data_IF_915233735367
#
_entry.id   IF_915233735367
#
_cell.length_a   1.000
_cell.length_b   1.000
_cell.length_c   1.000
_cell.angle_alpha   90.00
_cell.angle_beta   90.00
_cell.angle_gamma   90.00
#
_symmetry.space_group_name_H-M   'P 1'
#
loop_
_entity.id
_entity.type
_entity.pdbx_description
1 polymer ?
#
# COMPACT_ATOMS: atom_id res chain seq x y z
N UNK A 1 -3.26 -3.25 -0.38
CA UNK A 1 -3.07 -2.17 -1.62
C UNK A 1 -3.31 -0.53 -0.67
N UNK A 2 -2.50 0.53 -1.29
CA UNK A 2 -1.54 1.57 -0.96
C UNK A 2 -2.64 2.56 -1.63
N UNK A 3 -3.87 2.88 -0.40
CA UNK A 3 -5.33 3.42 -0.72
C UNK A 3 -5.09 5.25 -0.23
N UNK A 4 -4.18 6.41 -1.26
CA UNK A 4 -3.97 7.35 -0.95
C UNK A 4 -4.37 8.52 -1.86
N UNK A 5 -4.97 7.82 -2.75
CA UNK A 5 -5.44 9.31 -4.01
C UNK A 5 -4.48 10.37 -4.11
N UNK A 6 -4.76 11.61 -4.09
CA UNK A 6 -3.93 12.64 -3.85
C UNK A 6 -2.64 12.61 -3.30
N UNK A 7 -3.08 12.32 -2.47
CA UNK A 7 -2.25 12.19 -0.67
C UNK A 7 -0.61 11.37 -0.73
N UNK A 8 -0.44 10.79 -2.04
CA UNK A 8 0.70 9.74 -2.28
C UNK A 8 1.35 10.25 -3.23
N UNK A 9 0.46 10.78 -4.02
CA UNK A 9 1.64 11.67 -5.15
C UNK A 9 1.67 13.32 -4.90
N UNK A 10 0.84 14.19 -4.19
CA UNK A 10 1.31 15.72 -4.52
C UNK A 10 2.53 16.55 -4.37
N UNK A 11 3.86 15.34 -4.04
CA UNK A 11 4.65 16.29 -3.81
C UNK A 11 5.68 15.53 -5.08
N UNK A 12 4.96 14.85 -6.09
CA UNK A 12 5.12 14.44 -7.43
C UNK A 12 4.94 14.48 -8.44
N UNK A 13 3.15 15.15 -8.58
CA UNK A 13 2.81 15.42 -9.47
C UNK A 13 1.35 16.25 -9.18
N UNK A 14 1.01 17.17 -10.66
CA UNK A 14 -0.23 17.85 -10.42
C UNK A 14 -1.40 17.47 -10.59
N UNK A 15 -2.59 17.75 -10.27
CA UNK A 15 -3.43 17.27 -10.74
C UNK A 15 -3.88 17.35 -12.09
N UNK A 16 -3.31 18.08 -12.46
CA UNK A 16 -3.16 18.29 -14.37
C UNK A 16 -2.51 16.97 -15.20
N UNK A 17 -1.26 16.62 -14.66
CA UNK A 17 -0.84 15.60 -14.78
C UNK A 17 -0.98 14.19 -14.49
N UNK A 18 -1.91 13.91 -12.91
CA UNK A 18 -2.19 13.15 -12.93
C UNK A 18 -3.30 12.33 -12.26
N UNK A 19 -4.10 13.55 -12.50
CA UNK A 19 -5.95 13.58 -11.88
C UNK A 19 -6.11 12.50 -12.62
N UNK A 20 -6.41 12.16 -13.82
CA UNK A 20 -6.96 10.91 -14.38
C UNK A 20 -6.84 9.66 -14.08
N UNK A 21 -5.40 9.24 -13.43
CA UNK A 21 -4.54 7.90 -12.55
C UNK A 21 -5.46 8.17 -11.19
N UNK A 22 -5.96 9.71 -10.30
CA UNK A 22 -6.78 9.70 -9.44
C UNK A 22 -8.18 9.18 -9.49
N UNK A 23 -8.87 9.75 -10.48
CA UNK A 23 -9.86 9.60 -10.78
C UNK A 23 -10.23 7.99 -11.40
N UNK A 24 -9.59 7.68 -11.77
CA UNK A 24 -9.91 6.20 -12.57
C UNK A 24 -9.73 5.35 -11.40
N UNK A 25 -9.01 5.38 -10.18
CA UNK A 25 -8.70 4.93 -8.91
C UNK A 25 -10.32 4.64 -8.76
N UNK A 26 -11.36 5.92 -8.33
CA UNK A 26 -12.41 5.60 -8.59
C UNK A 26 -13.57 4.63 -8.87
N UNK A 27 -13.12 4.46 -10.29
CA UNK A 27 -13.79 3.37 -11.06
C UNK A 27 -13.38 2.09 -10.86
N UNK A 28 -11.47 1.96 -11.05
CA UNK A 28 -10.93 0.86 -11.01
C UNK A 28 -11.33 -0.12 -8.99
N UNK A 29 -11.65 0.63 -8.12
CA UNK A 29 -11.43 -0.21 -6.38
C UNK A 29 -12.69 -0.86 -6.69
N UNK A 30 -13.69 -0.12 -7.19
CA UNK A 30 -15.32 -1.59 -7.42
C UNK A 30 -15.08 -3.22 -7.94
N UNK A 31 -14.31 -2.33 -9.20
CA UNK A 31 -14.46 -3.53 -10.15
C UNK A 31 -12.99 -4.57 -9.71
N UNK A 32 -12.04 -3.98 -9.01
CA UNK A 32 -10.85 -5.20 -7.92
C UNK A 32 -11.71 -5.45 -6.95
N UNK A 33 -12.55 -4.69 -6.33
CA UNK A 33 -13.71 -5.42 -5.36
C UNK A 33 -14.49 -6.68 -5.76
N UNK A 34 -15.12 -6.39 -6.81
CA UNK A 34 -15.61 -7.59 -7.38
C UNK A 34 -14.43 -8.75 -8.19
N UNK A 35 -13.57 -8.38 -8.77
CA UNK A 35 -12.83 -9.54 -8.73
C UNK A 35 -11.65 -10.22 -7.34
N UNK A 36 -11.85 -10.22 -6.65
CA UNK A 36 -11.97 -9.82 -5.23
C UNK A 36 -12.73 -11.02 -4.91
N UNK A 37 -14.08 -10.76 -4.44
CA UNK A 37 -15.11 -11.37 -4.23
C UNK A 37 -14.78 -12.68 -4.93
N UNK A 38 -15.19 -12.90 -6.40
CA UNK A 38 -14.99 -13.87 -7.68
C UNK A 38 -14.16 -14.98 -7.35
N UNK A 39 -12.91 -14.66 -6.83
CA UNK A 39 -11.39 -15.15 -6.71
C UNK A 39 -11.50 -15.35 -4.67
N UNK A 40 -12.17 -15.35 -4.26
CA UNK A 40 -12.04 -15.19 -2.67
C UNK A 40 -10.97 -14.57 -2.12
N UNK A 41 -10.44 -13.95 -2.26
CA UNK A 41 -8.99 -12.59 -2.28
C UNK A 41 -8.95 -12.15 -0.72
N UNK A 42 -8.69 -12.46 -0.26
CA UNK A 42 -8.26 -11.53 0.93
C UNK A 42 -7.15 -10.28 1.01
N UNK A 43 -7.49 -9.22 1.29
CA UNK A 43 -6.41 -7.75 1.01
C UNK A 43 -6.59 -7.30 1.88
N UNK A 44 -5.44 -6.68 2.58
CA UNK A 44 -5.50 -5.20 3.32
C UNK A 44 -5.05 -3.95 2.59
N UNK A 45 -6.02 -2.90 3.13
CA UNK A 45 -6.19 -1.81 2.17
C UNK A 45 -5.74 -0.66 3.09
N UNK A 46 -3.97 0.04 2.97
CA UNK A 46 -3.69 0.77 3.75
C UNK A 46 -4.32 1.87 3.64
N UNK A 47 -5.10 2.81 4.22
CA UNK A 47 -5.71 3.99 3.85
C UNK A 47 -4.98 5.11 4.36
N UNK A 48 -5.07 5.82 3.66
CA UNK A 48 -4.66 7.46 4.07
C UNK A 48 -5.63 7.70 5.08
N UNK A 49 -5.38 8.67 6.08
CA UNK A 49 -5.92 8.73 7.38
C UNK A 49 -7.16 9.87 6.92
N UNK A 50 -6.33 10.63 6.10
CA UNK A 50 -6.95 12.06 5.06
C UNK A 50 -7.62 11.77 4.25
N UNK A 51 -8.33 10.80 4.11
CA UNK A 51 -9.01 9.87 3.01
C UNK A 51 -10.59 9.64 3.56
N UNK A 52 -10.50 9.67 5.09
CA UNK A 52 -11.86 9.40 6.08
C UNK A 52 -12.70 10.76 5.82
N UNK A 53 -11.75 11.77 6.24
CA UNK A 53 -12.71 13.08 6.40
C UNK A 53 -13.74 13.24 5.75
N UNK A 54 -14.79 13.58 6.03
CA UNK A 54 -15.97 14.10 5.06
C UNK A 54 -15.77 15.06 4.25
N UNK A 55 -15.09 16.39 4.88
CA UNK A 55 -14.74 17.87 4.76
C UNK A 55 -13.80 18.33 4.67
N UNK A 56 -13.35 19.56 4.74
CA UNK A 56 -12.17 20.22 4.50
C UNK A 56 -11.92 20.65 6.15
N UNK A 57 -13.24 21.27 6.67
CA UNK A 57 -13.49 21.69 7.64
C UNK A 57 -13.05 20.53 9.00
N UNK A 58 -13.12 19.08 8.94
CA UNK A 58 -12.82 18.07 9.68
C UNK A 58 -11.51 18.06 9.19
N UNK A 59 -11.19 17.87 7.83
CA UNK A 59 -9.36 17.67 7.65
C UNK A 59 -8.41 18.81 8.32
N UNK A 60 -8.76 19.77 7.91
CA UNK A 60 -8.33 21.07 8.55
C UNK A 60 -8.86 20.69 10.40
N UNK A 61 -9.38 20.35 10.84
CA UNK A 61 -9.06 20.13 12.34
C UNK A 61 -8.21 19.27 12.91
N UNK A 62 -7.58 18.02 12.39
CA UNK A 62 -6.83 17.33 12.14
C UNK A 62 -5.75 18.12 12.04
N UNK A 63 -5.36 18.27 10.79
CA UNK A 63 -4.06 18.72 10.26
C UNK A 63 -3.90 19.81 11.41
N UNK A 64 -4.22 20.73 11.73
CA UNK A 64 -3.99 21.69 12.57
C UNK A 64 -3.49 20.93 13.93
N UNK A 65 -3.68 20.15 14.34
CA UNK A 65 -3.09 19.16 15.75
C UNK A 65 -1.39 18.52 15.36
N UNK A 66 -1.49 18.08 14.06
CA UNK A 66 -0.03 17.66 14.14
C UNK A 66 1.06 18.44 13.53
N UNK A 67 0.97 19.44 13.19
CA UNK A 67 2.27 20.23 12.65
C UNK A 67 3.42 20.03 12.38
N UNK A 68 3.80 19.11 11.96
CA UNK A 68 4.68 18.22 11.16
C UNK A 68 5.41 19.08 10.21
N UNK A 69 6.83 19.41 10.83
CA UNK A 69 7.51 20.28 10.21
C UNK A 69 8.97 19.94 9.43
N UNK A 70 8.63 19.44 8.79
CA UNK A 70 9.17 18.82 7.45
C UNK A 70 10.67 19.66 7.04
N UNK A 71 11.85 19.84 6.74
CA UNK A 71 12.39 20.80 6.07
C UNK A 71 11.92 20.62 4.55
N UNK A 72 12.05 20.07 3.84
CA UNK A 72 11.03 20.28 2.43
C UNK A 72 9.86 20.15 2.77
N UNK A 73 9.28 21.75 2.28
CA UNK A 73 7.52 21.54 2.58
C UNK A 73 6.63 20.91 2.19
N UNK A 74 7.64 20.39 0.92
CA UNK A 74 6.48 20.11 -0.61
C UNK A 74 6.02 18.62 0.63
N UNK A 75 6.74 18.00 1.20
CA UNK A 75 5.87 16.89 1.93
C UNK A 75 5.28 17.17 3.13
N UNK A 76 4.87 18.15 3.49
CA UNK A 76 4.26 18.67 4.28
C UNK A 76 2.68 19.13 4.10
N UNK A 77 1.01 18.34 3.91
CA UNK A 77 0.32 18.38 3.00
C UNK A 77 -0.69 19.69 3.76
N UNK A 78 -0.25 20.26 4.72
CA UNK A 78 -0.79 21.69 4.99
C UNK A 78 -0.34 22.72 4.20
N UNK A 79 0.58 22.27 3.19
CA UNK A 79 1.14 22.79 2.20
C UNK A 79 0.45 23.23 0.91
N UNK A 80 -0.44 22.05 0.85
CA UNK A 80 -0.74 21.67 -0.49
C UNK A 80 -2.81 22.06 -0.45
N UNK A 81 -2.69 22.55 0.63
CA UNK A 81 -4.39 22.61 1.36
C UNK A 81 -4.97 24.23 0.39
N UNK A 82 -4.26 25.08 -0.38
CA UNK A 82 -5.06 25.98 -0.74
C UNK A 82 -6.01 25.08 -2.66
N UNK A 83 -5.64 24.21 -2.44
CA UNK A 83 -6.01 23.42 -4.09
C UNK A 83 -7.64 22.13 -3.84
N UNK A 84 -7.32 21.96 -2.24
CA UNK A 84 -8.28 21.17 -1.17
C UNK A 84 -9.41 22.06 -1.79
N UNK A 85 -10.48 21.01 -2.09
CA UNK A 85 -12.12 21.70 -2.09
C UNK A 85 -12.97 21.42 -1.28
N UNK A 86 -14.04 21.62 -0.99
CA UNK A 86 -15.05 21.53 0.45
C UNK A 86 -14.89 20.05 0.67
N UNK A 87 -15.68 18.98 0.11
CA UNK A 87 -15.90 17.78 0.40
C UNK A 87 -15.71 16.64 -0.70
N UNK A 88 -15.93 15.70 -1.15
CA UNK A 88 -15.45 14.46 -1.66
C UNK A 88 -16.32 14.55 -3.04
N UNK A 89 -17.60 15.29 -3.59
CA UNK A 89 -18.46 16.17 -4.15
C UNK A 89 -17.68 16.82 -5.46
N UNK A 90 -17.16 17.99 -4.58
CA UNK A 90 -16.22 19.01 -4.76
C UNK A 90 -15.35 18.62 -5.80
N UNK A 91 -14.34 17.52 -4.53
CA UNK A 91 -13.01 17.42 -4.91
C UNK A 91 -12.79 15.73 -4.50
N UNK A 92 -12.98 14.99 -5.56
CA UNK A 92 -12.69 13.50 -5.69
C UNK A 92 -11.15 13.16 -6.05
N UNK A 93 -10.42 13.99 -5.45
CA UNK A 93 -9.03 13.95 -5.42
C UNK A 93 -8.26 13.90 -4.20
N UNK A 94 -8.73 14.43 -3.54
CA UNK A 94 -8.34 14.38 -1.70
C UNK A 94 -9.20 13.67 -0.73
N UNK A 95 -10.56 13.50 -1.18
CA UNK A 95 -11.64 12.88 -0.33
C UNK A 95 -12.27 11.68 -0.75
N UNK A 96 -12.33 10.25 -0.38
CA UNK A 96 -12.42 9.32 -0.57
C UNK A 96 -12.65 8.29 0.69
N UNK A 97 -13.86 8.79 1.36
CA UNK A 97 -14.79 8.70 2.79
C UNK A 97 -16.14 7.13 2.02
N UNK A 98 -16.41 7.62 0.42
CA UNK A 98 -17.25 6.72 -0.28
C UNK A 98 -16.70 5.30 -0.56
N UNK A 99 -15.35 5.17 -1.69
CA UNK A 99 -15.06 4.03 -1.26
C UNK A 99 -14.43 3.34 -0.20
N UNK A 100 -14.19 3.59 0.31
CA UNK A 100 -13.26 3.34 2.39
C UNK A 100 -14.75 2.79 2.48
N UNK A 101 -16.19 2.96 2.64
CA UNK A 101 -17.14 2.62 2.87
C UNK A 101 -17.81 0.89 2.18
N UNK A 102 -17.39 1.36 0.88
CA UNK A 102 -17.53 0.04 0.39
C UNK A 102 -16.24 -1.19 0.10
N UNK A 103 -15.19 -0.69 0.75
CA UNK A 103 -14.08 -1.38 0.74
C UNK A 103 -14.59 -2.04 2.00
N UNK A 104 -14.84 -1.69 3.38
CA UNK A 104 -14.99 -2.17 4.48
C UNK A 104 -16.60 -2.73 4.50
N UNK A 105 -17.43 -2.74 3.67
CA UNK A 105 -18.69 -3.34 3.30
C UNK A 105 -18.43 -4.95 2.72
N UNK A 106 -17.39 -4.81 1.87
CA UNK A 106 -16.90 -6.20 0.92
C UNK A 106 -16.52 -6.89 2.11
N UNK A 107 -16.27 -8.18 1.84
CA UNK A 107 -16.45 -9.40 2.42
C UNK A 107 -14.33 -9.46 2.28
N UNK A 108 -13.98 -9.65 3.24
CA UNK A 108 -12.62 -10.73 3.57
C UNK A 108 -11.78 -9.44 3.16
N UNK A 109 -12.07 -8.38 3.33
CA UNK A 109 -11.00 -6.96 2.97
C UNK A 109 -11.05 -6.58 4.63
N UNK A 110 -9.55 -6.36 5.00
CA UNK A 110 -8.89 -5.88 6.21
C UNK A 110 -8.49 -3.51 5.54
N UNK A 111 -9.30 -3.47 6.31
CA UNK A 111 -9.10 -2.20 6.96
C UNK A 111 -7.55 -1.60 7.63
N UNK A 112 -6.30 -1.26 7.19
CA UNK A 112 -5.29 -0.61 7.67
C UNK A 112 -4.99 0.51 7.58
N UNK A 113 -3.74 0.93 7.94
CA UNK A 113 -3.28 2.21 7.71
C UNK A 113 -2.00 2.39 6.92
N UNK A 114 -1.76 3.74 6.74
CA UNK A 114 -1.05 4.14 5.35
C UNK A 114 -0.80 5.41 6.24
N UNK A 115 -0.78 5.45 7.57
CA UNK A 115 -1.13 6.59 8.45
C UNK A 115 -1.39 7.88 8.08
N UNK A 116 -1.73 9.22 9.00
CA UNK A 116 -2.80 10.00 8.98
C UNK A 116 -2.65 10.76 7.33
N UNK A 117 -1.12 11.06 7.44
CA UNK A 117 -1.03 12.99 6.87
C UNK A 117 -0.19 12.32 5.42
N UNK A 118 -0.10 10.54 5.10
CA UNK A 118 0.65 9.89 4.73
C UNK A 118 2.20 10.58 5.07
N UNK A 119 2.52 10.37 6.17
CA UNK A 119 3.83 10.22 6.98
C UNK A 119 5.03 9.64 6.75
N UNK A 120 6.39 10.30 6.37
CA UNK A 120 7.72 10.35 5.58
C UNK A 120 8.54 10.10 6.89
N UNK A 121 8.24 8.68 7.69
CA UNK A 121 9.63 8.21 8.60
C UNK A 121 10.76 8.38 8.57
N UNK A 122 11.64 9.14 7.50
CA UNK A 122 12.71 9.11 6.77
C UNK A 122 13.61 10.44 6.58
N UNK A 123 12.05 11.34 6.63
CA UNK A 123 12.83 12.56 5.65
C UNK A 123 12.99 13.66 7.24
N UNK A 124 13.73 14.51 6.27
CA UNK A 124 14.36 15.03 7.50
C UNK A 124 13.08 16.41 8.23
N UNK A 125 13.47 16.67 9.79
CA UNK A 125 12.69 17.58 9.92
C UNK A 125 11.75 17.13 10.86
N UNK A 126 11.10 15.95 10.86
CA UNK A 126 10.19 15.00 11.66
C UNK A 126 10.96 14.33 12.77
N UNK A 127 10.23 13.82 13.87
CA UNK A 127 10.31 13.14 15.09
C UNK A 127 9.40 11.84 15.03
N UNK A 128 9.87 11.21 16.33
CA UNK A 128 8.89 9.95 16.91
C UNK A 128 7.42 10.69 17.19
N UNK A 129 7.37 11.91 18.09
CA UNK A 129 6.63 12.64 18.76
C UNK A 129 5.07 12.75 17.44
N UNK A 130 5.74 13.68 16.56
CA UNK A 130 5.09 13.90 15.66
C UNK A 130 4.35 12.60 14.57
N UNK A 131 4.92 11.43 14.76
CA UNK A 131 4.40 10.31 14.08
C UNK A 131 3.55 9.44 15.44
N UNK A 132 3.45 9.56 16.52
CA UNK A 132 2.83 9.40 17.32
C UNK A 132 1.33 10.08 17.04
N UNK A 133 1.41 11.30 17.15
CA UNK A 133 -0.15 12.11 16.52
C UNK A 133 -0.51 11.52 15.34
N UNK A 134 0.34 11.43 14.55
CA UNK A 134 0.07 11.38 13.24
C UNK A 134 -1.08 9.71 13.18
N UNK A 135 -0.25 8.86 14.19
CA UNK A 135 -1.27 7.41 14.25
C UNK A 135 -2.55 7.37 14.96
N UNK A 136 -2.43 8.28 16.34
CA UNK A 136 -3.55 8.65 17.36
C UNK A 136 -4.74 9.21 16.21
N UNK A 137 -4.21 10.50 15.52
CA UNK A 137 -5.45 11.17 14.52
C UNK A 137 -5.96 9.90 13.76
N UNK A 138 -5.17 8.63 12.96
CA UNK A 138 -5.87 6.94 12.51
C UNK A 138 -6.76 6.55 13.62
N UNK A 139 -6.55 6.21 14.53
CA UNK A 139 -7.24 5.50 15.54
C UNK A 139 -8.21 6.31 16.60
N UNK A 140 -8.60 7.93 16.09
CA UNK A 140 -10.01 8.64 16.26
C UNK A 140 -10.71 8.00 15.08
N UNK A 141 -10.54 7.31 13.34
CA UNK A 141 -11.28 8.06 12.65
C UNK A 141 -11.72 6.14 12.18
N UNK A 142 -10.66 5.38 12.83
CA UNK A 142 -11.67 3.83 12.60
C UNK A 142 -10.64 2.90 13.44
N UNK A 143 -11.35 2.54 14.52
CA UNK A 143 -11.24 1.19 15.59
C UNK A 143 -10.76 0.06 14.50
N UNK A 144 -9.99 -0.75 15.56
CA UNK A 144 -9.54 -1.94 15.21
C UNK A 144 -8.07 -2.00 13.93
N UNK A 145 -7.46 -0.80 14.09
CA UNK A 145 -6.63 -1.09 13.05
C UNK A 145 -5.57 -1.62 13.32
N UNK A 146 -4.70 -2.76 12.84
CA UNK A 146 -3.51 -3.32 13.54
C UNK A 146 -2.89 -3.48 11.90
N UNK A 147 -2.59 -3.04 11.10
CA UNK A 147 -1.88 -3.55 10.06
C UNK A 147 -1.43 -2.18 9.75
N UNK A 148 -0.11 -2.09 9.41
CA UNK A 148 0.55 -0.57 8.53
C UNK A 148 1.05 -0.53 7.71
N UNK A 149 0.75 -0.27 7.13
CA UNK A 149 2.41 0.84 5.72
C UNK A 149 2.62 1.51 5.98
N UNK A 150 3.99 1.47 5.71
CA UNK A 150 4.90 3.36 6.22
C UNK A 150 4.57 3.90 4.35
N UNK A 151 4.56 4.82 4.66
CA UNK A 151 4.62 5.58 3.12
C UNK A 151 5.96 5.74 2.54
N UNK A 152 6.02 5.50 1.59
CA UNK A 152 7.16 5.18 0.18
C UNK A 152 8.14 4.34 1.16
N UNK A 153 7.15 2.79 1.39
CA UNK A 153 8.08 1.79 2.23
C UNK A 153 9.28 2.55 3.26
N UNK A 154 8.89 3.90 3.76
CA UNK A 154 10.13 4.32 4.43
C UNK A 154 10.05 3.96 6.05
N UNK A 155 10.32 2.84 6.26
CA UNK A 155 10.60 1.85 7.58
C UNK A 155 11.17 2.51 8.54
N UNK A 156 11.16 3.06 9.68
CA UNK A 156 11.73 3.81 10.40
C UNK A 156 11.87 2.27 12.19
N UNK A 157 12.84 1.53 12.24
CA UNK A 157 13.11 0.29 12.92
C UNK A 157 12.72 1.51 14.46
N UNK A 158 13.06 3.21 14.70
CA UNK A 158 12.81 3.68 16.00
C UNK A 158 11.48 3.58 16.53
N UNK A 159 10.81 3.54 15.28
CA UNK A 159 8.91 4.42 15.41
C UNK A 159 8.50 2.64 16.01
N UNK A 160 9.19 1.23 15.40
CA UNK A 160 7.96 0.43 15.97
C UNK A 160 7.46 0.13 17.10
N UNK A 161 8.14 0.63 18.03
CA UNK A 161 7.63 0.92 19.40
C UNK A 161 6.66 1.80 19.96
N UNK A 162 6.68 2.64 19.10
CA UNK A 162 5.21 3.64 18.87
C UNK A 162 4.43 2.82 18.22
N UNK A 163 4.57 2.15 17.10
CA UNK A 163 3.39 1.49 16.73
C UNK A 163 2.90 0.62 17.32
N UNK A 164 3.32 -0.32 17.86
CA UNK A 164 3.29 -1.58 19.05
C UNK A 164 1.93 -1.07 20.08
N UNK A 165 2.24 0.58 21.06
CA UNK A 165 1.83 1.14 21.25
C UNK A 165 0.23 1.96 21.17
N UNK A 166 0.74 1.99 20.37
CA UNK A 166 -0.65 2.08 19.29
C UNK A 166 -1.87 1.09 18.94
N UNK A 167 -1.84 0.06 19.26
CA UNK A 167 -2.59 -1.31 18.82
C UNK A 167 -1.88 -1.63 17.13
N UNK A 168 -0.71 -1.47 16.47
CA UNK A 168 -0.30 -1.75 15.60
C UNK A 168 0.35 -3.46 15.97
N UNK A 169 -0.19 -4.27 15.54
CA UNK A 169 0.21 -5.97 15.13
C UNK A 169 1.55 -6.58 14.18
N UNK A 170 0.73 -5.85 12.92
CA UNK A 170 1.83 -5.79 11.83
C UNK A 170 2.38 -4.73 10.87
N UNK A 171 3.55 -4.86 10.16
CA UNK A 171 3.45 -3.82 9.25
C UNK A 171 4.17 -4.51 8.25
N UNK A 172 4.15 -3.76 6.65
CA UNK A 172 4.50 -4.15 5.45
C UNK A 172 5.95 -3.60 5.47
N UNK A 173 7.05 -4.61 5.54
CA UNK A 173 8.56 -4.24 5.40
C UNK A 173 8.88 -4.55 3.99
N UNK A 174 10.18 -3.97 3.52
CA UNK A 174 10.49 -4.00 2.05
C UNK A 174 11.00 -5.65 2.27
N UNK A 175 11.13 -5.86 0.43
CA UNK A 175 11.78 -6.68 0.10
C UNK A 175 13.62 -6.85 0.37
N UNK A 176 14.12 -8.12 0.58
CA UNK A 176 15.46 -7.79 1.56
C UNK A 176 16.46 -7.30 0.00
N UNK A 177 16.39 -7.35 -0.98
CA UNK A 177 17.51 -6.84 -2.03
C UNK A 177 17.65 -5.40 -1.73
N UNK A 178 18.97 -4.73 -2.16
CA UNK A 178 19.86 -3.49 -1.84
C UNK A 178 18.95 -2.72 -3.09
N UNK A 179 17.93 -3.49 -3.91
CA UNK A 179 17.40 -2.63 -4.61
C UNK A 179 16.32 -2.25 -4.65
N UNK A 180 15.59 -2.73 -3.30
CA UNK A 180 14.60 -1.95 -2.15
C UNK A 180 14.45 -2.02 -1.24
N UNK A 181 15.83 -1.37 -0.69
CA UNK A 181 15.74 -0.65 0.36
C UNK A 181 14.99 0.49 0.79
N UNK A 182 14.58 1.23 1.81
CA UNK A 182 14.32 2.28 1.81
C UNK A 182 15.19 3.37 1.30
N UNK A 183 14.43 4.67 1.22
CA UNK A 183 15.09 5.84 0.32
C UNK A 183 14.52 7.10 0.70
N UNK A 184 15.78 8.00 1.14
CA UNK A 184 14.67 9.44 1.43
C UNK A 184 14.71 10.34 -0.33
N UNK A 185 14.07 11.45 -0.34
CA UNK A 185 14.17 12.13 -1.31
C UNK A 185 16.01 12.78 -1.57
N UNK A 186 17.19 12.14 -1.02
CA UNK A 186 18.25 12.61 -1.28
C UNK A 186 18.52 11.08 -2.07
N UNK A 187 18.04 10.03 -1.52
CA UNK A 187 19.10 8.79 -2.08
C UNK A 187 18.83 8.41 -3.11
N UNK A 188 16.92 8.16 -3.40
CA UNK A 188 16.93 7.92 -4.75
C UNK A 188 17.77 7.61 -5.88
N UNK A 189 18.66 6.42 -5.88
CA UNK A 189 19.33 6.38 -7.64
C UNK A 189 18.61 6.08 -8.37
N UNK A 190 18.81 6.50 -9.77
CA UNK A 190 18.48 5.82 -11.15
C UNK A 190 18.66 4.79 -11.25
N UNK A 191 19.65 4.34 -10.87
CA UNK A 191 20.64 2.87 -11.38
C UNK A 191 19.66 1.64 -10.43
N UNK A 192 19.17 1.98 -9.32
CA UNK A 192 18.26 1.34 -8.54
C UNK A 192 16.55 1.53 -9.51
N UNK A 193 15.92 2.41 -9.66
CA UNK A 193 14.94 2.58 -10.59
C UNK A 193 15.19 1.56 -11.85
N UNK A 194 16.30 1.86 -12.51
CA UNK A 194 16.44 0.57 -13.71
C UNK A 194 16.57 -0.34 -13.20
N UNK A 195 17.31 -0.90 -12.71
CA UNK A 195 17.51 -2.64 -11.76
C UNK A 195 15.68 -2.99 -11.24
N UNK A 196 15.03 -2.24 -10.71
CA UNK A 196 13.70 -2.17 -10.02
C UNK A 196 12.52 -2.77 -11.08
N UNK A 197 13.17 -2.04 -12.56
CA UNK A 197 12.54 -1.76 -13.33
C UNK A 197 12.88 -2.97 -14.32
N UNK A 198 14.19 -3.17 -14.36
CA UNK A 198 14.12 -4.95 -14.99
C UNK A 198 14.07 -5.91 -14.12
N UNK A 199 14.04 -5.76 -12.97
CA UNK A 199 13.28 -6.99 -12.37
C UNK A 199 12.06 -7.47 -11.84
N UNK A 200 11.14 -6.30 -12.48
CA UNK A 200 9.71 -6.53 -13.18
C UNK A 200 9.38 -7.44 -14.05
N UNK A 201 10.16 -7.93 -14.96
CA UNK A 201 10.03 -8.70 -15.92
C UNK A 201 11.26 -9.99 -16.22
N UNK A 202 12.19 -9.92 -15.38
CA UNK A 202 13.35 -10.90 -15.33
C UNK A 202 13.34 -10.84 -14.44
N UNK A 203 13.87 -12.48 -13.44
CA UNK A 203 14.42 -12.54 -12.14
C UNK A 203 15.93 -12.38 -11.75
N UNK A 204 16.07 -10.81 -11.30
CA UNK A 204 17.49 -10.60 -10.83
C UNK A 204 17.15 -10.75 -9.21
N UNK A 205 16.57 -10.53 -8.53
CA UNK A 205 16.27 -10.18 -6.91
C UNK A 205 16.06 -11.40 -6.53
N UNK A 206 15.75 -12.31 -6.86
CA UNK A 206 14.96 -13.62 -6.63
C UNK A 206 12.99 -13.36 -6.38
N UNK A 207 12.22 -14.51 -5.81
CA UNK A 207 11.11 -14.48 -5.99
C UNK A 207 10.53 -13.35 -4.28
N UNK A 208 11.36 -13.46 -3.33
CA UNK A 208 10.92 -13.04 -2.59
C UNK A 208 10.13 -13.30 -1.58
N UNK A 209 9.96 -15.07 -1.36
CA UNK A 209 8.88 -15.56 -0.77
C UNK A 209 9.42 -15.96 0.85
N UNK A 210 8.89 -16.15 1.50
CA UNK A 210 8.86 -15.99 2.92
C UNK A 210 8.12 -17.36 4.19
N UNK A 211 9.15 -18.01 4.75
CA UNK A 211 8.52 -18.61 5.77
C UNK A 211 7.83 -18.09 6.95
N UNK A 212 6.43 -18.46 7.12
CA UNK A 212 5.78 -17.55 8.44
C UNK A 212 6.99 -17.91 9.88
N UNK A 213 7.82 -19.01 9.92
CA UNK A 213 8.07 -19.21 11.04
C UNK A 213 9.68 -18.25 11.25
N UNK A 214 9.90 -17.65 10.01
CA UNK A 214 11.52 -16.92 10.17
C UNK A 214 10.93 -15.39 9.87
N UNK A 215 9.61 -14.85 10.61
CA UNK A 215 9.31 -13.41 10.20
C UNK A 215 9.73 -12.94 11.38
N UNK A 216 10.45 -11.52 11.58
CA UNK A 216 10.54 -10.92 12.56
C UNK A 216 9.42 -10.62 13.13
N UNK A 217 9.51 -10.51 14.74
CA UNK A 217 8.23 -10.34 15.40
C UNK A 217 7.96 -9.52 16.41
N UNK A 218 9.77 -8.95 16.65
CA UNK A 218 9.74 -7.77 17.48
C UNK A 218 10.31 -6.30 17.42
N UNK A 219 9.62 -4.76 17.80
CA UNK A 219 8.20 -5.41 18.54
C UNK A 219 6.69 -5.23 17.86
N UNK A 220 7.17 -5.56 16.58
CA UNK A 220 5.62 -5.47 15.77
C UNK A 220 6.40 -6.53 14.79
N UNK A 221 5.37 -7.30 14.04
CA UNK A 221 5.46 -8.24 13.03
C UNK A 221 5.57 -7.79 11.87
N UNK A 222 6.80 -8.11 11.27
CA UNK A 222 7.07 -8.06 10.31
C UNK A 222 7.02 -8.45 8.87
N UNK A 223 5.79 -8.22 7.83
CA UNK A 223 5.48 -8.99 6.80
C UNK A 223 6.21 -8.16 5.15
N UNK A 224 7.41 -8.50 5.40
CA UNK A 224 7.99 -8.11 3.84
C UNK A 224 7.39 -8.18 2.86
N UNK A 225 7.25 -7.31 1.74
CA UNK A 225 6.87 -7.05 0.90
C UNK A 225 7.27 -8.11 -0.30
N UNK A 226 6.56 -8.90 -1.79
CA UNK A 226 7.36 -9.98 -2.30
C UNK A 226 7.55 -8.81 -3.69
N UNK A 227 6.61 -8.27 -3.74
CA UNK A 227 6.17 -7.63 -5.51
C UNK A 227 5.56 -6.77 -5.21
N UNK A 228 6.16 -5.21 -6.04
CA UNK A 228 5.26 -4.30 -6.37
C UNK A 228 4.36 -4.55 -8.17
N UNK A 229 2.86 -4.62 -8.00
CA UNK A 229 2.20 -4.87 -8.84
C UNK A 229 2.10 -3.36 -9.77
N UNK A 230 3.53 -3.32 -10.98
CA UNK A 230 3.21 -2.18 -12.15
C UNK A 230 2.27 -2.28 -12.66
N UNK A 231 1.65 -1.15 -12.98
CA UNK A 231 0.30 -0.51 -14.24
C UNK A 231 1.05 -1.27 -15.42
N UNK A 232 0.13 -1.40 -16.05
CA UNK A 232 -0.15 -0.97 -17.17
C UNK A 232 1.21 -0.39 -18.13
N UNK A 233 1.70 -0.70 -18.91
CA UNK A 233 2.34 0.52 -20.16
C UNK A 233 2.63 -0.12 -21.49
N UNK A 234 1.76 1.07 -22.16
CA UNK A 234 1.90 0.83 -23.15
C UNK A 234 3.03 0.29 -24.31
N UNK A 235 4.21 0.77 -24.00
CA UNK A 235 5.19 0.90 -24.44
C UNK A 235 5.84 -0.19 -23.97
N UNK A 236 5.92 -0.95 -23.11
CA UNK A 236 6.40 -2.31 -22.61
C UNK A 236 5.37 -3.35 -23.20
N UNK A 237 4.01 -3.40 -23.62
CA UNK A 237 3.24 -4.10 -23.36
C UNK A 237 3.72 -5.75 -24.26
N UNK A 238 4.43 -5.64 -25.07
CA UNK A 238 4.99 -6.88 -25.52
C UNK A 238 5.85 -7.96 -24.23
N UNK A 239 6.15 -7.03 -23.15
CA UNK A 239 6.62 -7.67 -22.43
C UNK A 239 5.58 -8.04 -20.78
N UNK A 240 4.48 -8.23 -21.07
CA UNK A 240 3.60 -8.25 -20.39
C UNK A 240 3.66 -9.86 -19.39
N UNK A 241 3.82 -10.47 -20.46
CA UNK A 241 4.03 -12.24 -20.75
C UNK A 241 5.17 -12.20 -19.26
N UNK A 242 6.32 -11.48 -19.72
CA UNK A 242 7.38 -12.12 -18.78
C UNK A 242 6.45 -11.29 -17.57
N UNK A 243 6.43 -10.14 -17.19
CA UNK A 243 5.98 -9.56 -16.08
C UNK A 243 4.72 -10.46 -15.41
N UNK A 244 3.76 -11.08 -16.10
CA UNK A 244 2.50 -11.86 -15.52
C UNK A 244 4.17 -13.46 -14.98
N UNK A 245 4.44 -13.77 -16.00
CA UNK A 245 5.49 -15.08 -15.39
C UNK A 245 6.25 -14.69 -14.71
N UNK A 246 6.63 -13.92 -14.00
CA UNK A 246 7.47 -13.38 -13.47
C UNK A 246 6.84 -13.24 -11.40
N UNK A 247 5.38 -12.85 -11.67
CA UNK A 247 4.79 -13.14 -10.55
C UNK A 247 3.99 -14.54 -10.36
N UNK A 248 3.38 -14.85 -11.28
CA UNK A 248 3.11 -16.37 -11.28
C UNK A 248 4.20 -17.28 -10.73
N UNK A 249 5.50 -17.16 -10.82
CA UNK A 249 6.45 -18.38 -10.59
C UNK A 249 6.74 -17.98 -9.09
N UNK A 250 6.70 -16.62 -8.21
CA UNK A 250 6.72 -16.26 -7.19
C UNK A 250 5.57 -16.80 -6.42
N UNK A 251 4.60 -16.56 -6.65
CA UNK A 251 3.07 -17.47 -5.94
C UNK A 251 3.50 -19.30 -6.15
N UNK A 252 3.82 -19.79 -7.21
CA UNK A 252 3.55 -21.09 -7.67
C UNK A 252 5.28 -21.44 -6.69
N UNK A 253 6.62 -20.71 -6.23
CA UNK A 253 7.32 -21.11 -5.70
C UNK A 253 6.77 -20.99 -3.84
N UNK A 254 6.02 -19.95 -3.82
CA UNK A 254 5.42 -19.97 -2.42
C UNK A 254 4.49 -21.00 -2.35
N UNK A 255 3.65 -21.07 -2.70
CA UNK A 255 2.74 -22.25 -2.78
C UNK A 255 3.72 -23.90 -2.26
N UNK A 256 3.92 -23.60 -3.44
CA UNK A 256 5.12 -25.50 -2.92
C UNK A 256 5.78 -25.56 -1.65
N UNK A 257 6.38 -23.93 -1.62
CA UNK A 257 7.35 -24.19 0.02
C UNK A 257 6.27 -23.81 0.83
N UNK A 258 5.54 -23.51 0.89
CA UNK A 258 4.29 -23.07 2.53
C UNK A 258 5.20 -22.01 2.89
N UNK A 259 5.13 -20.88 1.85
CA UNK A 259 6.25 -19.26 1.65
C UNK A 259 4.52 -18.10 1.99
N UNK A 260 4.82 -17.45 2.19
CA UNK A 260 4.37 -16.17 2.00
C UNK A 260 4.78 -15.78 0.67
N UNK A 261 3.89 -14.85 0.10
CA UNK A 261 3.93 -13.86 -1.37
C UNK A 261 3.25 -12.52 -1.12
N UNK A 262 3.74 -11.67 -0.88
CA UNK A 262 2.92 -10.53 -0.62
C UNK A 262 3.25 -9.93 -1.94
N UNK A 263 1.99 -9.60 -2.88
CA UNK A 263 2.12 -8.47 -4.24
C UNK A 263 1.19 -7.12 -3.22
N UNK A 264 1.85 -6.34 -3.77
CA UNK A 264 1.33 -4.50 -3.26
C UNK A 264 1.60 -3.87 -4.51
N UNK A 265 0.67 -2.86 -4.17
CA UNK A 265 0.22 -1.80 -5.20
C UNK A 265 -0.84 -0.56 -4.77
N UNK A 266 -0.60 0.31 -5.67
CA UNK A 266 -1.78 1.53 -5.64
C UNK A 266 -2.95 1.23 -6.73
N UNK A 267 -4.11 1.40 -6.21
CA UNK A 267 -5.34 1.25 -6.96
C UNK A 267 -4.95 2.69 -8.02
N UNK A 268 -4.69 4.00 -8.01
CA UNK A 268 -4.49 5.16 -8.99
C UNK A 268 -3.69 4.47 -9.71
N UNK A 269 -3.08 3.21 -9.77
CA UNK A 269 -1.84 2.88 -10.61
C UNK A 269 -2.79 2.33 -12.00
N UNK A 270 -3.80 2.07 -11.73
CA UNK A 270 -4.81 1.41 -12.60
C UNK A 270 -5.55 2.29 -13.41
N UNK A 271 -5.86 3.27 -12.72
CA UNK A 271 -6.73 4.54 -13.18
C UNK A 271 -6.66 4.65 -14.44
N UNK A 272 -5.73 4.86 -15.17
CA UNK A 272 -5.38 5.11 -16.40
C UNK A 272 -5.51 3.87 -17.62
N UNK A 273 -5.32 2.84 -17.48
CA UNK A 273 -5.53 1.86 -18.43
C UNK A 273 -6.27 0.99 -17.82
N UNK A 274 -7.35 1.05 -17.14
CA UNK A 274 -7.99 0.21 -16.62
C UNK A 274 -8.55 -1.17 -16.74
N UNK A 275 -8.81 -1.01 -17.85
CA UNK A 275 -9.29 -2.70 -18.52
C UNK A 275 -7.91 -3.48 -18.51
N UNK A 276 -6.93 -3.06 -19.21
CA UNK A 276 -5.45 -3.58 -19.26
C UNK A 276 -5.24 -4.37 -17.91
N UNK A 277 -5.24 -3.39 -16.73
CA UNK A 277 -4.84 -3.77 -15.75
C UNK A 277 -5.50 -4.71 -14.95
N UNK A 278 -6.95 -4.43 -14.95
CA UNK A 278 -7.39 -5.37 -14.43
C UNK A 278 -7.36 -7.21 -15.13
N UNK A 279 -7.50 -7.17 -16.00
CA UNK A 279 -7.47 -8.00 -16.94
C UNK A 279 -6.02 -8.84 -16.81
N UNK A 280 -4.89 -7.92 -16.99
CA UNK A 280 -3.43 -8.75 -16.35
C UNK A 280 -3.67 -9.37 -14.64
N UNK A 281 -4.67 -8.42 -13.42
CA UNK A 281 -5.29 -8.81 -11.96
C UNK A 281 -5.53 -10.04 -12.51
N UNK A 282 -6.63 -10.29 -13.24
CA UNK A 282 -7.34 -11.39 -13.27
C UNK A 282 -6.32 -12.77 -13.58
N UNK A 283 -5.67 -12.47 -14.70
CA UNK A 283 -4.74 -13.29 -14.59
C UNK A 283 -3.74 -14.31 -13.46
N UNK A 284 -3.84 -13.07 -13.11
CA UNK A 284 -2.74 -13.29 -11.94
C UNK A 284 -3.74 -14.21 -10.59
N UNK A 285 -5.38 -13.90 -10.52
CA UNK A 285 -6.23 -14.18 -9.63
C UNK A 285 -6.66 -15.61 -10.16
N UNK A 286 -6.65 -15.77 -11.34
CA UNK A 286 -6.62 -17.40 -12.05
C UNK A 286 -5.56 -18.33 -11.42
N UNK A 287 -4.32 -18.06 -11.19
CA UNK A 287 -3.30 -18.62 -11.25
C UNK A 287 -3.41 -18.65 -9.51
N UNK A 288 -3.73 -17.88 -8.98
CA UNK A 288 -3.87 -17.96 -7.29
C UNK A 288 -5.16 -19.11 -7.35
N UNK A 289 -5.83 -19.30 -8.06
CA UNK A 289 -7.15 -20.49 -7.82
C UNK A 289 -6.79 -21.62 -7.76
N UNK A 290 -5.86 -21.72 -9.35
CA UNK A 290 -5.33 -22.94 -9.27
C UNK A 290 -4.51 -23.74 -8.20
N UNK A 291 -3.80 -22.55 -7.75
CA UNK A 291 -2.82 -22.61 -6.63
C UNK A 291 -3.55 -23.19 -5.34
N UNK A 292 -4.61 -22.79 -5.41
CA UNK A 292 -5.72 -22.86 -3.84
C UNK A 292 -6.17 -24.64 -3.70
N UNK A 293 -6.08 -24.70 -5.35
CA UNK A 293 -6.78 -25.79 -5.80
C UNK A 293 -5.90 -27.25 -5.63
N UNK A 294 -4.33 -27.06 -5.78
CA UNK A 294 -3.49 -27.60 -6.18
C UNK A 294 -2.75 -27.90 -5.01
N UNK A 295 -2.21 -26.78 -4.25
CA UNK A 295 -1.59 -26.86 -2.69
C UNK A 295 -2.22 -26.34 -1.91
N UNK A 296 -3.38 -26.24 -1.43
CA UNK A 296 -4.03 -25.60 -0.64
C UNK A 296 -3.50 -24.23 -0.11
N UNK A 297 -3.43 -23.64 -1.29
CA UNK A 297 -2.90 -22.08 -1.34
C UNK A 297 -3.45 -21.29 -0.72
N UNK A 298 -3.84 -20.63 0.65
CA UNK A 298 -4.40 -19.34 0.92
C UNK A 298 -4.01 -17.76 0.28
N UNK A 299 -5.35 -17.55 0.48
CA UNK A 299 -5.33 -15.85 0.40
C UNK A 299 -5.64 -15.02 1.98
N UNK A 300 -4.59 -14.12 1.89
CA UNK A 300 -4.43 -13.89 3.64
C UNK A 300 -4.61 -12.11 3.74
N UNK A 301 -5.38 -11.60 4.21
CA UNK A 301 -5.09 -10.33 4.57
C UNK A 301 -3.55 -10.06 5.86
N UNK A 302 -3.35 -9.03 6.08
CA UNK A 302 -2.22 -8.91 7.10
C UNK A 302 -2.56 -9.58 8.45
N UNK A 303 -3.80 -9.34 8.92
CA UNK A 303 -4.44 -9.82 10.34
C UNK A 303 -4.55 -11.11 10.41
N UNK A 304 -4.65 -12.37 9.16
CA UNK A 304 -5.02 -13.58 8.95
C UNK A 304 -3.63 -14.03 9.51
N UNK A 305 -2.35 -13.53 8.80
CA UNK A 305 -0.51 -13.85 9.00
C UNK A 305 -0.56 -13.49 10.63
N UNK A 306 -0.88 -12.21 11.18
CA UNK A 306 -0.62 -12.03 11.93
C UNK A 306 -1.58 -13.32 13.70
N UNK A 307 -2.75 -13.19 13.36
CA UNK A 307 -3.08 -14.24 14.12
C UNK A 307 -2.80 -15.78 14.35
N UNK A 308 -2.12 -16.55 13.03
CA UNK A 308 -1.74 -17.60 12.60
C UNK A 308 -0.51 -17.63 13.00
N UNK A 309 0.43 -16.77 13.10
CA UNK A 309 1.50 -16.58 13.52
C UNK A 309 1.77 -16.69 15.07
N UNK A 310 0.28 -15.94 15.63
CA UNK A 310 0.17 -16.01 17.03
C UNK A 310 0.07 -17.60 17.47
N UNK A 311 -0.79 -18.41 16.81
CA UNK A 311 -1.00 -19.97 17.27
C UNK A 311 -0.12 -21.02 17.25
N UNK A 312 1.18 -20.34 16.17
CA UNK A 312 2.29 -21.47 16.02
C UNK A 312 3.65 -21.20 16.64
N UNK A 313 3.65 -19.93 17.17
CA UNK A 313 4.26 -19.30 18.48
C UNK A 313 4.29 -19.81 19.41
#
# INVERSE_FOLDING_TARGET
MDFELNWGVHDVYTIEEYGTNILGARVAIPQILQLFMKYDIHATWAIVGMLYCKDKKELLTYLNTLDIPYQNTVFSPVQNLSGVGEDEIQDPYHFGKSLIDIIRHTPNQEIGTHTFSHYYCLEDGQNKEHFEKDLQAVSSLEDNITSLVFPRNQVNPRYLQACKDQGIKAYRGNEKSWMYKAYTSKTNSWYKRVGRLADAYVNLSGYHTYSMKNLEKDPVLNIPSSRFLRPYNKRLSILEQFRLRRITNGLTRAAKKNELYHLWWHPHNFGRDIKENLHFLEEILKHVDYLKKKYNFQSMHMRDVTDIIKIIS
#
